data_IF_100914732947
#
_entry.id   IF_100914732947
#
_cell.length_a   1.000
_cell.length_b   1.000
_cell.length_c   1.000
_cell.angle_alpha   90.00
_cell.angle_beta   90.00
_cell.angle_gamma   90.00
#
_symmetry.space_group_name_H-M   'P 1'
#
loop_
_entity.id
_entity.type
_entity.pdbx_description
1 polymer ?
#
# COMPACT_ATOMS: atom_id res chain seq x y z
N UNK A 1 14.06 -16.87 -13.10
CA UNK A 1 14.22 -16.76 -11.72
C UNK A 1 13.95 -15.37 -11.34
N UNK A 2 12.74 -14.56 -11.32
CA UNK A 2 12.64 -13.52 -10.68
C UNK A 2 13.95 -13.01 -9.28
N UNK A 3 14.48 -12.08 -9.68
CA UNK A 3 15.30 -11.73 -8.55
C UNK A 3 14.48 -10.85 -7.98
N UNK A 4 14.86 -11.36 -6.41
CA UNK A 4 14.32 -10.09 -5.07
C UNK A 4 15.26 -9.09 -5.41
N UNK A 5 14.27 -7.78 -5.56
CA UNK A 5 15.18 -6.81 -5.36
C UNK A 5 15.50 -6.22 -3.79
N UNK A 6 16.58 -5.25 -2.94
CA UNK A 6 16.90 -5.59 -2.21
C UNK A 6 16.13 -4.02 -1.72
N UNK A 7 15.39 -3.78 -0.09
CA UNK A 7 14.61 -2.85 0.04
C UNK A 7 15.60 -1.81 0.93
N UNK A 8 15.24 -0.15 0.54
CA UNK A 8 15.93 0.62 0.98
C UNK A 8 15.05 1.16 2.48
N UNK A 9 15.52 1.27 3.39
CA UNK A 9 14.59 1.50 4.89
C UNK A 9 15.16 2.42 5.10
N UNK A 10 14.28 3.60 5.64
CA UNK A 10 14.26 4.83 6.34
C UNK A 10 13.32 4.58 7.89
N UNK A 11 13.46 4.60 8.78
CA UNK A 11 13.22 4.56 10.04
C UNK A 11 12.53 2.79 9.56
N UNK A 12 11.16 3.26 10.12
CA UNK A 12 11.01 2.13 10.03
C UNK A 12 9.47 1.37 8.08
N UNK A 13 9.96 2.93 7.21
CA UNK A 13 9.57 2.47 6.21
C UNK A 13 10.17 2.22 4.38
N UNK A 14 9.91 1.43 4.34
CA UNK A 14 10.52 1.41 2.54
C UNK A 14 10.29 2.25 2.07
N UNK A 15 11.68 2.76 1.63
CA UNK A 15 11.27 4.18 0.95
C UNK A 15 11.73 4.17 -0.76
N UNK A 16 12.05 2.96 -1.03
CA UNK A 16 12.65 2.82 -2.46
C UNK A 16 13.06 1.22 -2.60
N UNK A 17 13.45 0.83 -3.60
CA UNK A 17 13.86 -0.58 -3.90
C UNK A 17 14.97 -0.37 -4.77
N UNK A 18 15.72 -1.24 -4.49
CA UNK A 18 17.29 -1.35 -5.40
C UNK A 18 17.13 -2.45 -6.03
N UNK A 19 17.77 -2.67 -7.68
CA UNK A 19 17.38 -3.65 -8.31
C UNK A 19 19.25 -3.87 -8.90
N UNK A 20 19.78 -4.51 -7.51
CA UNK A 20 21.08 -4.87 -7.71
C UNK A 20 22.02 -4.89 -8.99
N UNK A 21 22.98 -4.86 -8.70
CA UNK A 21 23.99 -4.83 -9.96
C UNK A 21 24.26 -6.27 -10.12
N UNK A 22 24.94 -7.54 -11.21
CA UNK A 22 25.26 -8.36 -10.80
C UNK A 22 26.78 -8.10 -11.15
N UNK A 23 27.66 -8.34 -10.16
CA UNK A 23 28.61 -8.64 -10.42
C UNK A 23 29.34 -9.68 -9.46
N UNK A 24 29.36 -10.58 -10.47
CA UNK A 24 30.23 -12.11 -11.00
C UNK A 24 29.09 -13.03 -10.06
N UNK A 25 28.96 -13.03 -8.70
CA UNK A 25 27.68 -13.69 -7.91
C UNK A 25 27.04 -13.18 -7.03
N UNK A 26 26.84 -12.08 -6.61
CA UNK A 26 26.64 -11.61 -5.73
C UNK A 26 25.54 -10.30 -6.00
N UNK A 27 24.06 -10.41 -5.94
CA UNK A 27 23.60 -8.72 -6.04
C UNK A 27 23.48 -7.73 -5.20
N UNK A 28 24.82 -6.98 -5.24
CA UNK A 28 25.10 -5.44 -4.54
C UNK A 28 24.11 -4.77 -5.02
N UNK A 29 23.31 -3.66 -3.93
CA UNK A 29 23.10 -2.25 -3.69
C UNK A 29 24.27 -1.37 -3.85
N UNK A 30 24.94 -0.58 -4.96
CA UNK A 30 25.74 0.19 -4.70
C UNK A 30 24.89 1.33 -5.13
N UNK A 31 24.63 2.28 -3.56
CA UNK A 31 23.83 3.97 -3.23
C UNK A 31 24.66 4.85 -3.89
N UNK A 32 25.96 4.43 -4.30
CA UNK A 32 26.53 5.95 -4.67
C UNK A 32 26.44 5.87 -6.11
N UNK A 33 25.97 5.06 -6.95
CA UNK A 33 25.55 5.08 -8.76
C UNK A 33 24.26 5.82 -8.87
N UNK A 34 23.41 5.89 -8.03
CA UNK A 34 21.43 6.15 -7.81
C UNK A 34 21.06 5.45 -8.97
N UNK A 35 21.88 4.80 -10.01
CA UNK A 35 21.15 4.16 -11.40
C UNK A 35 20.43 3.06 -10.90
N UNK A 36 19.90 2.42 -9.61
CA UNK A 36 19.19 1.59 -9.76
C UNK A 36 18.79 1.19 -8.47
N UNK A 37 18.28 2.46 -7.79
CA UNK A 37 17.22 3.04 -6.60
C UNK A 37 16.33 3.11 -7.97
N UNK A 38 14.66 2.18 -7.37
CA UNK A 38 13.85 2.74 -8.14
C UNK A 38 12.85 3.03 -6.95
N UNK A 39 12.12 3.41 -7.65
CA UNK A 39 10.72 3.70 -6.58
C UNK A 39 9.91 2.32 -6.25
N UNK A 40 9.57 2.11 -5.02
CA UNK A 40 8.53 1.33 -4.88
C UNK A 40 7.15 1.08 -5.34
N UNK A 41 7.07 -0.44 -5.96
CA UNK A 41 5.95 0.20 -6.95
C UNK A 41 4.54 -0.16 -6.56
N UNK A 42 3.98 0.84 -6.74
CA UNK A 42 2.07 1.21 -5.83
C UNK A 42 1.75 0.22 -5.62
N UNK A 43 1.49 -0.94 -6.36
CA UNK A 43 0.78 -2.04 -6.08
C UNK A 43 1.40 -2.60 -4.55
N UNK A 44 2.67 -2.59 -3.74
CA UNK A 44 3.17 -2.39 -2.80
C UNK A 44 2.24 -1.07 -1.57
N UNK A 45 1.89 0.13 -2.54
CA UNK A 45 2.12 1.07 -1.45
C UNK A 45 0.44 1.12 -1.28
N UNK A 46 -0.34 0.59 -1.86
CA UNK A 46 -1.71 0.30 -2.10
C UNK A 46 -2.81 -0.92 -1.97
N UNK A 47 -3.84 -0.59 -0.68
CA UNK A 47 -4.70 -1.68 -0.09
C UNK A 47 -6.10 -1.40 -1.15
N UNK A 48 -6.50 -2.13 -1.79
CA UNK A 48 -7.99 -2.03 -2.24
C UNK A 48 -8.79 -3.16 -2.06
N UNK A 49 -10.08 -3.08 -2.26
CA UNK A 49 -11.17 -4.22 -1.56
C UNK A 49 -12.51 -3.76 -1.90
N UNK A 50 -12.91 -4.74 -2.18
CA UNK A 50 -14.37 -5.16 -2.23
C UNK A 50 -15.33 -5.54 -0.85
N UNK A 51 -16.73 -4.58 -0.81
CA UNK A 51 -17.39 -4.99 0.29
C UNK A 51 -18.70 -5.37 -0.13
N UNK A 52 -18.64 -7.04 0.14
CA UNK A 52 -20.54 -7.51 -0.38
C UNK A 52 -21.27 -8.06 0.98
N UNK A 53 -22.54 -7.45 0.83
CA UNK A 53 -23.09 -8.12 2.13
C UNK A 53 -24.41 -9.17 1.38
N UNK A 54 -24.58 -9.90 2.47
CA UNK A 54 -25.59 -10.97 2.40
C UNK A 54 -26.91 -10.13 3.21
N UNK A 55 -26.82 -9.36 4.04
CA UNK A 55 -27.83 -8.66 4.60
C UNK A 55 -29.20 -7.96 3.39
N UNK A 56 -30.63 -8.23 3.52
CA UNK A 56 -31.23 -7.32 2.50
C UNK A 56 -31.36 -6.13 2.79
N UNK A 57 -31.68 -5.85 4.04
CA UNK A 57 -31.92 -4.64 4.66
C UNK A 57 -30.26 -3.81 4.10
N UNK A 58 -29.10 -4.17 4.21
CA UNK A 58 -27.98 -2.98 3.72
C UNK A 58 -27.79 -3.72 2.60
N UNK A 59 -28.17 -4.13 1.72
CA UNK A 59 -28.50 -4.42 0.45
C UNK A 59 -28.95 -3.40 -0.51
N UNK A 60 -30.52 -2.98 0.67
CA UNK A 60 -31.04 -1.59 -0.23
C UNK A 60 -31.07 -0.65 0.37
N UNK A 61 -29.77 -0.27 0.99
CA UNK A 61 -29.66 1.12 1.46
C UNK A 61 -28.69 2.17 0.35
N UNK A 62 -29.58 3.12 0.61
CA UNK A 62 -28.89 3.96 -0.06
C UNK A 62 -27.49 4.49 -0.34
N UNK A 63 -26.70 4.93 -1.74
CA UNK A 63 -25.28 5.09 -1.85
C UNK A 63 -24.82 6.27 -0.64
N UNK A 64 -25.31 6.76 -0.08
CA UNK A 64 -25.22 7.88 1.39
C UNK A 64 -24.71 6.89 2.35
N UNK A 65 -25.91 6.09 2.55
CA UNK A 65 -25.66 4.66 3.94
C UNK A 65 -24.51 4.57 3.43
N UNK A 66 -24.12 3.96 2.62
CA UNK A 66 -23.20 2.96 2.14
C UNK A 66 -21.82 3.86 2.16
N UNK A 67 -21.46 5.03 2.11
CA UNK A 67 -20.82 6.43 2.10
C UNK A 67 -20.40 6.72 3.81
N UNK A 68 -21.12 6.48 4.39
CA UNK A 68 -21.32 6.39 5.97
C UNK A 68 -20.56 5.51 6.06
N UNK A 69 -21.33 4.22 6.40
CA UNK A 69 -19.54 3.05 6.34
C UNK A 69 -18.46 3.18 6.01
N UNK A 70 -18.16 3.45 4.84
CA UNK A 70 -16.87 3.38 4.34
C UNK A 70 -16.01 4.26 4.52
N UNK A 71 -16.74 5.25 4.92
CA UNK A 71 -16.17 6.83 5.69
C UNK A 71 -15.48 6.41 7.18
N UNK A 72 -16.39 5.59 7.85
CA UNK A 72 -15.75 5.27 8.80
C UNK A 72 -14.73 4.45 8.88
N UNK A 73 -14.69 3.23 7.99
CA UNK A 73 -13.20 2.77 8.03
C UNK A 73 -12.25 3.34 7.42
N UNK A 74 -12.19 4.35 6.48
CA UNK A 74 -11.43 5.53 6.70
C UNK A 74 -10.92 5.91 7.56
N UNK A 75 -11.85 6.07 8.43
CA UNK A 75 -11.64 6.88 9.55
C UNK A 75 -10.37 6.24 10.63
N UNK A 76 -10.74 4.73 10.75
CA UNK A 76 -10.31 4.13 11.32
C UNK A 76 -8.65 3.68 10.76
N UNK A 77 -8.81 3.61 9.55
CA UNK A 77 -7.75 3.48 8.66
C UNK A 77 -6.35 4.81 8.94
N UNK A 78 -6.62 6.13 8.99
CA UNK A 78 -6.04 7.43 8.74
C UNK A 78 -6.15 7.81 10.23
N UNK A 79 -6.68 7.49 11.37
CA UNK A 79 -6.68 8.37 12.54
C UNK A 79 -6.77 7.52 13.85
N UNK A 80 -7.18 6.21 13.28
CA UNK A 80 -7.51 4.77 14.36
C UNK A 80 -6.37 4.08 14.75
N UNK A 81 -6.94 2.71 15.42
CA UNK A 81 -5.80 2.35 15.54
C UNK A 81 -4.42 1.82 14.96
N UNK A 82 -4.56 2.01 13.04
CA UNK A 82 -3.45 1.36 12.12
C UNK A 82 -3.42 3.31 11.66
N UNK A 83 -3.58 4.22 12.39
CA UNK A 83 -3.09 5.57 11.61
C UNK A 83 -1.38 5.48 11.20
N UNK A 84 -0.69 5.09 12.44
CA UNK A 84 0.51 4.91 12.04
C UNK A 84 1.18 4.12 10.83
N UNK A 85 0.15 3.01 10.25
CA UNK A 85 0.27 1.94 9.29
C UNK A 85 -0.17 2.44 7.79
N UNK A 86 -0.89 4.17 7.70
CA UNK A 86 -1.04 4.05 6.55
C UNK A 86 -0.53 5.47 6.08
N UNK A 87 -0.37 6.18 5.38
CA UNK A 87 -0.20 7.45 4.75
C UNK A 87 -1.22 7.91 4.69
N UNK A 88 -2.37 7.53 3.89
CA UNK A 88 -2.96 8.50 3.45
C UNK A 88 -4.37 6.86 3.35
N UNK A 89 -5.92 7.50 3.95
CA UNK A 89 -7.01 6.19 3.31
C UNK A 89 -7.93 6.99 2.74
N UNK A 90 -8.65 6.72 1.33
CA UNK A 90 -9.66 6.73 0.88
C UNK A 90 -10.73 5.71 0.48
N UNK A 91 -12.49 5.87 0.39
CA UNK A 91 -12.95 5.17 0.10
C UNK A 91 -14.09 5.86 -0.91
N UNK A 92 -14.39 4.73 -1.52
CA UNK A 92 -15.62 5.02 -2.54
C UNK A 92 -16.97 3.87 -2.59
N UNK A 93 -18.07 4.66 -2.79
CA UNK A 93 -19.15 3.39 -3.25
C UNK A 93 -19.25 3.99 -4.84
N UNK A 94 -19.46 2.95 -5.50
CA UNK A 94 -19.79 2.99 -7.04
C UNK A 94 -20.64 2.16 -7.46
#
# INVERSE_FOLDING_TARGET
MDKLPHCIIFGNTITALCTGVKLDRDDMCILSMNQKIVAVPSKHLSISGALTTKNIVMANWSREMWQNVVNRAVRMLASGQFGSHFFSAFGTVS
#
